data_IF_702335840460
#
_entry.id   IF_702335840460
#
_cell.length_a   1.000
_cell.length_b   1.000
_cell.length_c   1.000
_cell.angle_alpha   90.00
_cell.angle_beta   90.00
_cell.angle_gamma   90.00
#
_symmetry.space_group_name_H-M   'P 1'
#
loop_
_entity.id
_entity.type
_entity.pdbx_description
1 polymer ?
#
# COMPACT_ATOMS: atom_id res chain seq x y z
N UNK A 1 -30.22 -11.24 8.36
CA UNK A 1 -29.02 -11.35 8.48
C UNK A 1 -29.41 -9.81 9.47
N UNK A 2 -29.20 -10.02 10.23
CA UNK A 2 -29.14 -8.85 11.47
C UNK A 2 -28.46 -7.71 10.88
N UNK A 3 -28.70 -6.58 10.58
CA UNK A 3 -27.58 -5.73 10.47
C UNK A 3 -28.25 -4.44 11.38
N UNK A 4 -26.57 -3.82 11.89
CA UNK A 4 -27.25 -2.91 13.08
C UNK A 4 -26.97 -1.34 12.55
N UNK A 5 -27.64 -0.46 12.46
CA UNK A 5 -27.78 0.75 12.72
C UNK A 5 -27.93 1.66 13.68
N UNK A 6 -26.92 2.81 13.87
CA UNK A 6 -26.90 2.93 14.98
C UNK A 6 -26.65 4.74 15.04
N UNK A 7 -27.83 5.14 15.65
CA UNK A 7 -28.38 6.43 15.92
C UNK A 7 -27.55 7.14 17.69
N UNK A 8 -27.05 8.31 17.43
CA UNK A 8 -25.95 8.39 18.35
C UNK A 8 -26.98 9.73 19.34
N UNK A 9 -27.03 9.82 20.54
CA UNK A 9 -27.56 10.98 21.13
C UNK A 9 -26.63 11.29 22.40
N UNK A 10 -26.20 12.54 22.41
CA UNK A 10 -25.20 13.25 22.80
C UNK A 10 -25.49 13.49 24.33
N UNK A 11 -25.15 12.95 25.37
CA UNK A 11 -24.80 13.75 27.06
C UNK A 11 -23.79 14.05 27.27
N UNK A 12 -23.09 15.39 26.93
CA UNK A 12 -22.06 16.10 27.57
C UNK A 12 -20.46 15.55 27.12
N UNK A 13 -20.23 16.41 26.21
CA UNK A 13 -18.76 15.98 26.00
C UNK A 13 -17.96 17.40 25.39
N UNK A 14 -16.96 17.78 25.26
CA UNK A 14 -16.29 18.72 24.35
C UNK A 14 -16.43 18.02 22.92
N UNK A 15 -16.62 18.93 22.21
CA UNK A 15 -16.34 18.86 20.77
C UNK A 15 -15.20 18.34 19.93
N UNK A 16 -14.86 17.60 19.71
CA UNK A 16 -13.61 16.93 18.69
C UNK A 16 -13.20 17.49 17.14
N UNK A 17 -14.04 16.66 16.84
CA UNK A 17 -14.00 16.75 15.39
C UNK A 17 -15.58 17.00 14.88
N UNK A 18 -16.66 16.90 15.44
CA UNK A 18 -18.21 17.21 14.59
C UNK A 18 -18.68 18.55 15.73
N UNK A 19 -19.72 18.63 15.36
CA UNK A 19 -20.48 19.95 15.98
C UNK A 19 -21.26 19.03 16.99
N UNK A 20 -21.13 19.33 18.23
CA UNK A 20 -22.07 18.52 19.67
C UNK A 20 -23.44 18.83 19.58
N UNK A 21 -24.09 19.37 19.05
CA UNK A 21 -25.37 19.55 18.59
C UNK A 21 -26.29 18.32 17.73
N UNK A 22 -25.40 17.93 16.51
CA UNK A 22 -25.83 17.04 15.62
C UNK A 22 -25.63 15.69 15.58
N UNK A 23 -27.10 14.85 15.32
CA UNK A 23 -27.00 13.65 14.96
C UNK A 23 -26.70 12.77 14.13
N UNK A 24 -26.31 11.89 14.08
CA UNK A 24 -25.33 11.02 13.06
C UNK A 24 -26.24 9.85 13.08
N UNK A 25 -25.33 9.47 11.73
CA UNK A 25 -26.43 7.54 11.44
C UNK A 25 -24.94 7.41 10.65
N UNK A 26 -24.74 5.83 11.34
CA UNK A 26 -23.49 4.89 10.96
C UNK A 26 -24.29 3.91 10.47
N UNK A 27 -23.86 3.46 9.61
CA UNK A 27 -24.55 1.73 8.83
C UNK A 27 -23.24 1.18 9.37
N UNK A 28 -23.48 -0.24 9.07
CA UNK A 28 -22.44 -1.17 9.41
C UNK A 28 -21.51 -1.46 8.51
N UNK A 29 -21.33 -0.70 7.58
CA UNK A 29 -20.41 -0.37 6.63
C UNK A 29 -19.46 0.67 6.86
N UNK A 30 -19.40 1.44 8.31
CA UNK A 30 -18.94 2.60 8.86
C UNK A 30 -19.29 3.60 7.56
N UNK A 31 -20.59 3.96 7.28
CA UNK A 31 -20.60 5.27 6.84
C UNK A 31 -21.18 6.02 7.56
N UNK A 32 -20.28 7.34 7.47
CA UNK A 32 -21.20 8.61 8.55
C UNK A 32 -22.13 9.47 7.48
N UNK A 33 -23.30 9.71 8.22
CA UNK A 33 -24.36 11.02 7.69
C UNK A 33 -25.00 11.67 8.84
N UNK A 34 -25.17 13.23 8.61
CA UNK A 34 -26.26 13.69 9.68
C UNK A 34 -27.55 13.07 9.57
N UNK A 35 -28.02 13.04 10.52
CA UNK A 35 -29.59 12.73 10.55
C UNK A 35 -30.21 13.01 10.10
N UNK A 36 -31.36 12.81 9.69
CA UNK A 36 -32.05 14.01 8.75
C UNK A 36 -33.62 12.73 8.63
N UNK A 37 -34.78 13.12 8.23
CA UNK A 37 -35.82 12.19 7.97
C UNK A 37 -35.61 11.81 7.01
N UNK A 38 -35.05 12.69 5.72
CA UNK A 38 -34.09 12.02 4.44
C UNK A 38 -33.80 10.81 4.19
N UNK A 39 -32.38 11.40 5.36
CA UNK A 39 -31.35 10.14 5.59
C UNK A 39 -31.89 8.65 5.51
N UNK A 40 -32.81 8.84 6.82
CA UNK A 40 -33.84 8.03 7.45
C UNK A 40 -34.77 6.91 6.89
N UNK A 41 -35.31 8.34 5.75
CA UNK A 41 -35.91 7.57 4.81
C UNK A 41 -35.25 6.47 3.74
N UNK A 42 -33.83 6.70 3.67
CA UNK A 42 -33.25 6.00 2.24
C UNK A 42 -32.46 4.62 3.24
N UNK A 43 -32.54 4.69 4.83
CA UNK A 43 -32.00 3.34 5.12
C UNK A 43 -33.19 2.19 4.83
N UNK A 44 -33.92 1.78 4.33
CA UNK A 44 -34.45 0.86 4.10
C UNK A 44 -34.47 0.29 2.95
N UNK A 45 -33.91 1.13 1.95
CA UNK A 45 -33.35 0.59 0.69
C UNK A 45 -31.73 -0.03 0.40
N UNK A 46 -31.20 0.19 1.81
CA UNK A 46 -29.82 -0.60 1.86
C UNK A 46 -29.67 -1.21 2.45
N UNK A 47 -31.06 -1.66 2.79
CA UNK A 47 -31.22 -3.08 3.12
C UNK A 47 -32.53 -3.93 2.19
N UNK A 48 -32.37 -5.19 1.37
CA UNK A 48 -32.79 -5.65 0.28
C UNK A 48 -34.27 -5.35 0.17
N UNK A 49 -34.64 -5.34 -0.99
CA UNK A 49 -36.37 -5.12 -1.22
C UNK A 49 -37.52 -4.95 -0.64
N UNK A 50 -37.16 -5.73 0.00
CA UNK A 50 -38.28 -5.55 1.25
C UNK A 50 -38.46 -4.33 2.14
N UNK A 51 -39.26 -3.70 1.71
CA UNK A 51 -39.15 -2.17 2.67
C UNK A 51 -39.84 -2.18 4.29
N UNK A 52 -39.52 -1.48 4.58
CA UNK A 52 -40.03 -1.60 6.28
C UNK A 52 -40.72 -2.42 6.92
N UNK A 53 -40.40 -3.76 6.79
CA UNK A 53 -41.62 -5.09 7.12
C UNK A 53 -40.81 -4.84 8.93
N UNK A 54 -41.35 -6.15 9.46
CA UNK A 54 -41.50 -6.29 10.86
C UNK A 54 -40.13 -7.07 11.64
N UNK A 55 -39.28 -7.02 10.82
CA UNK A 55 -37.97 -7.51 10.78
C UNK A 55 -36.62 -6.64 11.83
N UNK A 56 -36.99 -5.31 11.73
CA UNK A 56 -36.09 -4.35 12.32
C UNK A 56 -36.43 -4.34 14.05
N UNK A 57 -35.43 -4.29 15.04
CA UNK A 57 -36.12 -4.35 16.49
C UNK A 57 -34.58 -2.99 16.66
N UNK A 58 -35.20 -2.06 17.85
CA UNK A 58 -34.23 -0.93 17.74
C UNK A 58 -33.42 -1.49 19.70
N UNK A 59 -32.30 -1.71 18.91
CA UNK A 59 -31.14 -2.17 20.52
C UNK A 59 -30.08 -0.55 20.45
N UNK A 60 -30.80 -0.66 22.19
CA UNK A 60 -29.30 0.27 22.13
C UNK A 60 -28.22 -0.59 22.68
N UNK A 61 -27.21 0.00 22.66
CA UNK A 61 -25.89 -0.94 23.11
C UNK A 61 -25.29 0.32 23.53
N UNK A 62 -24.23 0.19 24.56
CA UNK A 62 -22.99 0.75 25.25
C UNK A 62 -21.91 0.57 24.85
N UNK A 63 -21.02 1.73 24.31
CA UNK A 63 -19.59 1.50 23.62
C UNK A 63 -18.44 1.63 24.91
N UNK A 64 -18.41 0.32 24.79
CA UNK A 64 -16.74 0.20 26.24
C UNK A 64 -16.02 0.52 25.17
N UNK A 65 -14.84 0.09 25.84
CA UNK A 65 -13.28 0.33 25.25
C UNK A 65 -13.25 -1.05 24.47
N UNK A 66 -13.91 -2.30 25.28
CA UNK A 66 -13.76 -3.28 24.62
C UNK A 66 -14.55 -4.03 23.15
N UNK A 67 -15.65 -3.00 23.26
CA UNK A 67 -16.25 -3.01 21.92
C UNK A 67 -15.24 -2.02 20.64
N UNK A 68 -15.02 -0.56 21.44
CA UNK A 68 -14.16 -0.19 20.31
C UNK A 68 -12.68 -1.21 19.50
N UNK A 69 -12.20 -1.82 20.81
CA UNK A 69 -11.15 -2.36 20.15
C UNK A 69 -11.37 -3.94 19.35
N UNK A 70 -12.99 -4.19 19.85
CA UNK A 70 -13.75 -5.50 19.02
C UNK A 70 -14.10 -4.82 17.24
N UNK A 71 -14.53 -3.18 17.37
CA UNK A 71 -14.69 -2.60 16.21
C UNK A 71 -13.58 -2.60 15.26
N UNK A 72 -12.62 -2.11 15.69
CA UNK A 72 -10.61 -2.08 15.31
C UNK A 72 -10.25 -3.30 14.37
N UNK A 73 -10.73 -4.00 15.35
CA UNK A 73 -10.22 -5.90 14.78
C UNK A 73 -11.44 -5.95 13.55
N UNK A 74 -12.95 -5.64 13.48
CA UNK A 74 -13.17 -6.21 12.23
C UNK A 74 -13.40 -4.99 11.41
N UNK A 75 -13.15 -3.90 11.23
CA UNK A 75 -12.09 -2.53 10.62
C UNK A 75 -11.60 -3.03 9.41
N UNK A 76 -10.66 -4.38 9.82
CA UNK A 76 -10.00 -4.79 8.74
C UNK A 76 -9.96 -5.83 8.42
N UNK A 77 -10.86 -6.75 8.21
CA UNK A 77 -11.37 -8.28 8.52
C UNK A 77 -13.38 -8.06 7.78
N UNK A 78 -14.12 -7.27 7.85
CA UNK A 78 -15.06 -7.21 7.80
C UNK A 78 -15.97 -5.82 7.34
N UNK A 79 -17.01 -5.99 6.46
CA UNK A 79 -18.07 -4.86 5.90
C UNK A 79 -18.96 -4.61 6.97
N UNK A 80 -19.18 -5.26 8.40
CA UNK A 80 -20.25 -5.23 9.19
C UNK A 80 -19.73 -5.07 10.39
N UNK A 81 -19.07 -4.24 10.42
CA UNK A 81 -18.31 -3.61 11.73
C UNK A 81 -19.29 -3.43 12.96
N UNK A 82 -20.22 -3.26 12.92
CA UNK A 82 -21.01 -2.74 14.01
C UNK A 82 -22.02 -4.09 14.68
N UNK A 83 -22.09 -4.85 13.10
CA UNK A 83 -22.98 -6.28 13.87
C UNK A 83 -21.45 -7.27 14.95
N UNK A 84 -20.62 -6.67 14.10
CA UNK A 84 -19.40 -8.14 14.49
C UNK A 84 -19.08 -7.73 16.04
N UNK A 85 -18.96 -6.12 16.28
CA UNK A 85 -18.66 -5.73 17.12
C UNK A 85 -19.73 -6.03 18.50
N UNK A 86 -20.78 -6.01 18.21
CA UNK A 86 -21.98 -5.15 19.41
C UNK A 86 -22.64 -6.74 19.05
N UNK A 87 -23.08 -6.99 18.28
CA UNK A 87 -24.14 -8.73 18.20
C UNK A 87 -23.63 -9.91 18.26
N UNK A 88 -22.06 -9.69 17.81
CA UNK A 88 -21.13 -11.62 17.97
C UNK A 88 -21.06 -11.75 19.58
N UNK A 89 -22.15 -12.69 20.05
CA UNK A 89 -21.90 -13.17 20.95
C UNK A 89 -20.19 -14.48 20.70
N UNK A 90 -19.82 -14.28 21.97
CA UNK A 90 -18.86 -14.59 21.80
C UNK A 90 -18.34 -16.09 21.72
N UNK A 91 -18.25 -16.49 20.63
CA UNK A 91 -17.61 -17.83 19.61
C UNK A 91 -15.94 -17.46 19.11
N UNK A 92 -15.55 -18.16 20.35
CA UNK A 92 -13.95 -17.61 20.10
C UNK A 92 -14.45 -19.71 19.47
N UNK A 93 -14.58 -19.28 18.21
CA UNK A 93 -14.47 -20.50 17.69
C UNK A 93 -14.95 -20.32 15.65
N UNK A 94 -13.95 -19.30 15.03
CA UNK A 94 -14.14 -19.41 13.16
C UNK A 94 -12.69 -19.41 13.01
N UNK A 95 -12.34 -20.46 12.70
CA UNK A 95 -11.24 -20.21 11.95
C UNK A 95 -11.17 -19.14 10.95
N UNK A 96 -10.19 -18.83 10.90
CA UNK A 96 -9.87 -17.58 10.10
C UNK A 96 -9.73 -18.21 8.59
N UNK A 97 -11.35 -18.28 7.92
CA UNK A 97 -11.51 -18.10 6.70
C UNK A 97 -10.67 -16.92 5.58
N UNK A 98 -9.55 -17.99 5.22
CA UNK A 98 -8.89 -17.07 4.47
C UNK A 98 -9.74 -17.20 2.91
N UNK A 99 -9.62 -15.95 3.24
CA UNK A 99 -10.22 -15.05 1.80
C UNK A 99 -8.88 -15.27 1.08
N UNK A 100 -8.73 -15.91 0.27
CA UNK A 100 -7.87 -15.90 -0.92
C UNK A 100 -8.27 -14.77 -1.78
N UNK A 101 -7.68 -13.43 -1.24
CA UNK A 101 -7.65 -12.82 -2.37
C UNK A 101 -6.46 -12.66 -3.03
N UNK A 102 -7.20 -13.65 -4.40
CA UNK A 102 -6.42 -13.55 -5.59
C UNK A 102 -6.14 -12.15 -5.53
N UNK A 103 -4.76 -11.94 -6.05
CA UNK A 103 -4.08 -10.75 -6.35
C UNK A 103 -4.76 -10.44 -7.86
N UNK A 104 -5.44 -9.23 -8.09
CA UNK A 104 -5.74 -8.92 -9.15
C UNK A 104 -4.73 -8.07 -9.54
N UNK A 105 -3.57 -8.47 -9.96
CA UNK A 105 -2.77 -7.79 -10.96
C UNK A 105 -3.76 -7.29 -12.24
N UNK A 106 -3.92 -6.12 -11.72
CA UNK A 106 -4.18 -4.88 -13.01
C UNK A 106 -2.77 -4.24 -12.88
N UNK A 107 -2.15 -4.86 -13.69
CA UNK A 107 -1.11 -3.85 -14.11
C UNK A 107 -1.32 -2.65 -15.49
N UNK A 108 -1.99 -1.58 -14.78
CA UNK A 108 -1.75 -0.43 -15.73
C UNK A 108 -0.90 0.49 -14.46
N UNK A 109 0.38 0.73 -14.65
CA UNK A 109 1.01 1.71 -14.32
C UNK A 109 0.86 3.09 -14.70
N UNK A 110 0.06 4.00 -14.31
CA UNK A 110 -0.33 5.15 -14.67
C UNK A 110 0.84 6.13 -13.80
N UNK A 111 1.79 6.28 -15.17
CA UNK A 111 2.53 7.53 -14.50
C UNK A 111 2.16 8.87 -14.25
N UNK A 112 2.36 8.91 -12.52
CA UNK A 112 2.26 10.23 -12.23
C UNK A 112 3.63 10.55 -11.53
N UNK A 113 3.81 12.19 -11.50
CA UNK A 113 4.56 13.09 -10.99
C UNK A 113 5.78 12.93 -10.97
N UNK A 114 6.93 13.35 -11.56
CA UNK A 114 8.24 13.67 -11.76
C UNK A 114 8.09 14.75 -11.40
N UNK A 115 8.75 14.71 -9.53
CA UNK A 115 9.07 15.42 -9.10
C UNK A 115 10.71 15.50 -8.42
N UNK A 116 11.26 16.25 -8.28
CA UNK A 116 12.42 17.02 -8.30
C UNK A 116 13.41 16.10 -7.34
N UNK A 117 14.68 14.67 -7.47
CA UNK A 117 15.15 14.21 -6.77
C UNK A 117 15.07 13.97 -5.41
N UNK A 118 13.97 13.34 -5.18
CA UNK A 118 13.79 12.85 -3.35
C UNK A 118 14.81 11.76 -3.19
N UNK A 119 14.98 11.68 -1.79
CA UNK A 119 16.20 10.70 -0.85
C UNK A 119 16.00 9.10 -1.27
N UNK A 120 16.40 8.48 -2.19
CA UNK A 120 16.30 7.39 -2.60
C UNK A 120 16.95 6.60 -1.24
N UNK A 121 16.66 5.82 -0.93
CA UNK A 121 17.26 4.30 -0.14
C UNK A 121 17.84 3.46 -0.59
N UNK A 122 19.51 3.23 -0.44
CA UNK A 122 20.10 2.27 -0.89
C UNK A 122 20.20 1.05 -0.26
N UNK A 123 19.22 0.39 -0.79
CA UNK A 123 19.14 -1.35 0.17
C UNK A 123 20.33 -2.35 -0.96
N UNK A 124 20.56 -3.93 -0.27
CA UNK A 124 21.25 -4.88 -0.72
C UNK A 124 20.03 -5.99 -0.63
N UNK A 125 18.99 -6.21 -2.07
CA UNK A 125 18.57 -7.63 -1.60
C UNK A 125 18.58 -8.95 -1.92
N UNK A 126 18.51 -9.92 -1.50
CA UNK A 126 19.31 -11.05 -1.33
C UNK A 126 18.42 -12.10 -1.51
N UNK A 127 17.93 -12.79 -3.19
CA UNK A 127 16.96 -13.16 -3.71
C UNK A 127 17.03 -14.90 -4.32
N UNK A 128 16.22 -15.45 -3.48
CA UNK A 128 16.53 -16.93 -3.91
C UNK A 128 15.66 -16.94 -5.42
N UNK A 129 16.65 -17.15 -6.41
CA UNK A 129 16.43 -17.60 -7.55
C UNK A 129 15.07 -18.69 -8.08
N UNK A 130 15.52 -19.96 -7.25
CA UNK A 130 14.64 -21.27 -7.31
C UNK A 130 12.92 -20.97 -6.63
N UNK A 131 13.00 -20.42 -5.45
CA UNK A 131 11.66 -20.20 -4.97
C UNK A 131 11.04 -18.61 -5.56
N UNK A 132 12.02 -17.51 -6.27
CA UNK A 132 11.27 -16.66 -6.60
C UNK A 132 10.86 -16.04 -5.19
N UNK A 133 11.81 -15.84 -4.18
CA UNK A 133 11.19 -15.13 -3.04
C UNK A 133 12.59 -14.35 -2.72
N UNK A 134 12.41 -13.07 -2.05
CA UNK A 134 13.62 -12.63 -1.29
C UNK A 134 13.81 -12.93 0.00
N UNK A 135 14.88 -13.46 0.55
CA UNK A 135 15.77 -13.82 1.95
C UNK A 135 15.44 -12.82 2.66
N UNK A 136 16.05 -11.97 2.39
CA UNK A 136 16.30 -10.74 3.08
C UNK A 136 16.57 -9.63 2.67
N UNK A 137 16.96 -8.05 3.19
CA UNK A 137 17.45 -7.21 2.46
C UNK A 137 18.33 -6.14 3.59
N UNK A 138 19.93 -6.12 2.82
CA UNK A 138 20.48 -5.44 4.13
C UNK A 138 20.45 -3.77 3.57
N UNK A 139 20.41 -3.27 4.87
CA UNK A 139 20.24 -1.37 4.44
C UNK A 139 20.70 -0.85 5.52
N UNK A 140 20.43 0.42 5.68
CA UNK A 140 21.42 1.21 6.71
C UNK A 140 20.08 1.85 7.53
N UNK A 141 20.17 2.19 8.77
CA UNK A 141 19.32 3.00 9.29
C UNK A 141 18.14 4.21 8.59
N UNK A 142 18.24 4.40 7.85
CA UNK A 142 17.61 5.36 7.07
C UNK A 142 16.38 4.69 6.73
N UNK A 143 16.38 3.26 6.12
CA UNK A 143 15.57 2.65 5.49
C UNK A 143 14.78 2.24 6.57
N UNK A 144 15.50 1.98 7.57
CA UNK A 144 14.93 1.46 8.70
C UNK A 144 13.97 2.44 9.31
N UNK A 145 14.42 3.44 9.22
CA UNK A 145 13.11 4.68 10.09
C UNK A 145 12.29 5.16 9.06
N UNK A 146 12.49 4.98 7.85
CA UNK A 146 11.04 5.08 6.97
C UNK A 146 10.27 3.89 7.19
N UNK A 147 10.34 2.62 7.21
CA UNK A 147 9.62 1.37 7.79
C UNK A 147 9.15 1.76 8.86
N UNK A 148 10.35 1.86 10.13
CA UNK A 148 9.06 2.07 11.22
C UNK A 148 8.07 3.43 11.58
N UNK A 149 8.10 4.48 10.52
CA UNK A 149 7.86 5.76 10.14
C UNK A 149 6.71 5.37 9.65
N UNK A 150 6.24 4.28 8.84
CA UNK A 150 4.61 3.50 8.55
C UNK A 150 4.03 3.10 9.91
N UNK A 151 4.61 2.68 11.19
CA UNK A 151 3.62 2.49 11.99
C UNK A 151 2.89 4.04 12.76
N UNK A 152 3.45 4.68 12.27
CA UNK A 152 3.64 6.40 13.30
C UNK A 152 2.11 6.99 11.74
N UNK A 153 2.33 6.39 10.33
CA UNK A 153 1.57 6.89 9.37
C UNK A 153 -0.25 6.67 9.87
N UNK A 154 -1.05 8.23 9.61
CA UNK A 154 -1.99 8.30 9.59
C UNK A 154 -2.77 7.15 9.08
N UNK A 155 -4.05 6.51 9.19
CA UNK A 155 -4.69 6.24 8.40
C UNK A 155 -5.53 6.74 7.18
N UNK A 156 -6.35 7.93 7.54
CA UNK A 156 -6.31 8.48 6.30
C UNK A 156 -5.28 8.90 5.13
N UNK A 157 -3.80 9.29 5.88
CA UNK A 157 -2.50 9.19 4.57
C UNK A 157 -2.91 8.07 3.42
N UNK A 158 -2.54 6.67 4.75
CA UNK A 158 -2.82 5.77 3.99
C UNK A 158 -3.84 5.59 3.10
N UNK A 159 -4.92 5.83 3.07
CA UNK A 159 -6.19 5.80 2.24
C UNK A 159 -5.99 6.79 0.77
N UNK A 160 -5.23 8.10 1.22
CA UNK A 160 -5.27 8.84 0.08
C UNK A 160 -3.83 8.52 -0.75
N UNK A 161 -3.07 7.97 -0.01
CA UNK A 161 -1.93 8.21 -1.07
C UNK A 161 -2.30 6.70 -1.73
N UNK A 162 -3.33 5.91 -1.13
CA UNK A 162 -3.11 4.74 -2.20
C UNK A 162 -4.27 4.26 -3.07
N UNK A 163 -5.13 5.83 -3.56
CA UNK A 163 -6.11 5.71 -4.56
C UNK A 163 -6.92 6.15 -4.12
N UNK A 164 -8.28 6.95 -4.18
CA UNK A 164 -9.61 6.64 -3.96
C UNK A 164 -10.55 5.83 -4.53
N UNK A 165 -10.65 4.71 -4.04
CA UNK A 165 -11.37 3.22 -4.63
C UNK A 165 -10.21 1.89 -4.73
N UNK A 166 -9.10 2.19 -4.45
CA UNK A 166 -8.38 1.20 -4.11
C UNK A 166 -7.90 0.50 -3.12
N UNK A 167 -8.07 1.56 -1.77
CA UNK A 167 -7.67 1.26 -0.50
C UNK A 167 -8.26 -0.61 -0.15
N UNK A 168 -6.97 -1.35 0.22
CA UNK A 168 -6.87 -2.79 0.60
C UNK A 168 -7.15 -3.18 1.80
N UNK A 169 -7.18 -2.05 3.00
CA UNK A 169 -7.52 -1.98 4.03
C UNK A 169 -8.88 -2.26 4.68
N UNK A 170 -9.87 -2.05 3.56
CA UNK A 170 -11.11 -2.95 4.09
C UNK A 170 -12.41 -1.69 3.36
N UNK A 171 -13.13 -2.11 3.00
CA UNK A 171 -14.48 -0.94 2.62
C UNK A 171 -14.86 -0.14 3.71
N UNK A 172 -14.38 -0.14 5.17
CA UNK A 172 -15.13 0.18 6.04
C UNK A 172 -14.34 1.53 6.43
N UNK A 173 -12.92 1.46 6.00
CA UNK A 173 -11.58 2.47 5.78
C UNK A 173 -12.09 3.60 5.01
N UNK A 174 -12.70 2.65 3.66
CA UNK A 174 -12.76 3.89 2.72
C UNK A 174 -14.54 4.45 2.47
N UNK A 175 -15.44 4.07 3.05
CA UNK A 175 -16.40 5.01 3.76
C UNK A 175 -16.27 5.55 5.02
N UNK A 176 -15.70 5.48 5.95
CA UNK A 176 -15.15 6.12 6.95
C UNK A 176 -14.59 7.56 6.53
N UNK A 177 -13.59 7.31 5.53
CA UNK A 177 -12.65 8.29 5.18
C UNK A 177 -13.65 9.34 3.83
N UNK A 178 -14.47 8.56 2.87
CA UNK A 178 -15.14 9.18 2.64
C UNK A 178 -16.28 9.69 3.19
N UNK A 179 -16.88 9.67 4.50
CA UNK A 179 -17.65 10.32 5.11
C UNK A 179 -17.23 11.66 6.16
N UNK A 180 -15.66 11.40 5.54
CA UNK A 180 -15.49 13.13 6.11
C UNK A 180 -15.17 13.79 4.79
N UNK A 181 -15.33 13.60 4.14
CA UNK A 181 -15.08 14.56 3.03
C UNK A 181 -16.32 14.85 2.82
N UNK A 182 -17.95 14.14 2.68
CA UNK A 182 -18.74 14.06 2.70
C UNK A 182 -19.77 15.39 3.96
N UNK A 183 -18.69 14.97 5.20
CA UNK A 183 -19.34 15.71 6.47
C UNK A 183 -18.31 16.82 5.99
N UNK A 184 -17.15 17.64 5.50
CA UNK A 184 -16.55 18.38 5.51
C UNK A 184 -17.17 19.69 4.45
N UNK A 185 -18.13 18.81 3.04
CA UNK A 185 -18.67 19.47 2.33
C UNK A 185 -19.91 20.25 2.79
N UNK A 186 -20.19 19.78 3.67
CA UNK A 186 -21.85 20.02 3.96
C UNK A 186 -21.49 20.96 5.75
N UNK A 187 -19.93 21.35 5.91
CA UNK A 187 -19.92 22.09 6.92
C UNK A 187 -19.93 21.61 8.06
N UNK A 188 -19.62 20.21 8.76
CA UNK A 188 -19.83 19.19 9.82
C UNK A 188 -18.54 19.25 10.80
N UNK A 189 -17.27 19.77 10.06
CA UNK A 189 -16.07 19.04 10.88
C UNK A 189 -15.55 20.76 11.35
N UNK A 190 -15.35 20.04 12.76
CA UNK A 190 -15.34 21.13 13.28
C UNK A 190 -14.55 22.66 13.63
N UNK A 191 -13.11 22.55 12.57
CA UNK A 191 -12.16 23.35 12.66
C UNK A 191 -10.90 23.01 11.58
N UNK A 192 -10.56 23.86 10.80
CA UNK A 192 -9.25 23.74 9.83
C UNK A 192 -8.72 22.49 10.72
N UNK A 193 -8.37 22.31 11.26
CA UNK A 193 -7.28 21.03 11.71
C UNK A 193 -8.01 20.07 11.59
N UNK A 194 -9.20 19.68 12.08
CA UNK A 194 -9.34 17.82 11.65
C UNK A 194 -9.56 18.25 9.95
N UNK A 195 -10.18 19.16 8.84
CA UNK A 195 -9.61 19.18 7.47
C UNK A 195 -8.21 18.76 7.28
N UNK A 196 -6.95 19.35 7.57
CA UNK A 196 -5.78 18.72 7.96
C UNK A 196 -5.46 17.43 7.88
N UNK A 197 -5.85 16.75 9.29
CA UNK A 197 -5.56 16.23 9.84
C UNK A 197 -6.40 14.67 9.20
N UNK A 198 -7.63 14.87 8.38
CA UNK A 198 -7.86 13.73 8.11
C UNK A 198 -7.81 13.57 6.69
N UNK A 199 -7.67 15.11 5.71
CA UNK A 199 -8.04 15.34 4.42
C UNK A 199 -6.72 15.48 3.39
N UNK A 200 -5.74 16.44 4.03
CA UNK A 200 -4.22 16.61 4.32
C UNK A 200 -3.77 16.47 4.93
N UNK A 201 -3.45 15.00 6.07
CA UNK A 201 -2.08 14.97 7.16
C UNK A 201 -1.23 15.84 6.38
N UNK A 202 -0.18 16.77 6.91
CA UNK A 202 1.12 17.38 6.61
C UNK A 202 2.24 15.60 7.27
N UNK A 203 1.40 14.80 8.00
CA UNK A 203 2.43 13.68 8.26
C UNK A 203 3.07 12.54 6.86
N UNK A 204 4.20 12.99 6.61
CA UNK A 204 4.67 11.98 5.44
C UNK A 204 6.20 11.58 6.10
N UNK A 205 6.39 9.81 5.78
CA UNK A 205 7.47 9.60 6.05
C UNK A 205 8.45 10.00 4.92
N UNK A 206 8.42 10.67 3.88
CA UNK A 206 8.82 11.12 2.55
C UNK A 206 9.97 12.80 3.33
N UNK A 207 9.49 13.36 4.18
CA UNK A 207 10.15 14.31 4.26
C UNK A 207 10.70 14.42 6.02
N UNK A 208 10.55 13.11 6.45
CA UNK A 208 11.43 12.77 7.70
C UNK A 208 12.89 14.07 7.74
N UNK A 209 13.45 13.78 6.85
CA UNK A 209 14.71 14.32 6.60
C UNK A 209 14.91 15.78 6.35
N UNK A 210 13.60 16.80 5.63
CA UNK A 210 13.73 17.77 4.98
C UNK A 210 13.04 18.64 6.34
N UNK A 211 11.97 18.23 6.70
CA UNK A 211 11.30 18.75 7.85
C UNK A 211 11.79 18.99 9.32
N UNK A 212 12.99 17.85 8.99
CA UNK A 212 13.66 18.09 10.89
C UNK A 212 14.90 19.40 10.35
N UNK A 213 15.22 19.66 9.14
CA UNK A 213 16.16 20.75 9.10
C UNK A 213 15.28 22.16 9.03
N UNK A 214 13.82 22.54 8.93
CA UNK A 214 13.12 23.55 8.89
C UNK A 214 12.22 23.58 10.00
N UNK A 215 11.79 22.56 10.50
CA UNK A 215 11.16 22.63 12.03
C UNK A 215 12.87 22.40 12.20
N UNK A 216 13.33 24.12 13.01
CA UNK A 216 13.62 24.26 14.44
C UNK A 216 12.40 23.20 15.27
N UNK A 217 13.07 22.37 16.46
CA UNK A 217 11.84 21.86 17.22
C UNK A 217 10.98 22.66 17.75
N UNK A 218 9.91 22.68 17.47
CA UNK A 218 8.56 22.96 18.60
C UNK A 218 9.46 22.96 19.61
N UNK A 219 9.91 24.30 20.01
CA UNK A 219 10.84 24.80 21.30
C UNK A 219 9.95 23.71 22.35
N UNK A 220 10.67 23.04 22.53
CA UNK A 220 9.92 21.57 23.52
C UNK A 220 10.26 22.47 24.91
N UNK A 221 9.60 23.32 25.68
CA UNK A 221 9.64 24.01 26.92
C UNK A 221 9.17 23.28 27.57
N UNK A 222 9.36 21.45 27.91
CA UNK A 222 9.19 20.79 28.68
C UNK A 222 9.84 20.82 29.94
N UNK A 223 9.12 21.30 31.14
CA UNK A 223 10.17 21.64 32.04
C UNK A 223 10.69 20.10 32.73
N UNK A 224 12.31 20.41 32.89
CA UNK A 224 13.03 18.78 33.61
C UNK A 224 12.29 18.74 34.86
N UNK A 225 11.39 18.28 34.95
CA UNK A 225 10.79 17.64 35.79
C UNK A 225 9.80 16.50 35.79
N UNK A 226 9.78 15.31 36.73
CA UNK A 226 9.25 14.01 36.32
C UNK A 226 8.30 13.63 35.92
N UNK A 227 8.42 12.77 35.47
CA UNK A 227 7.35 11.52 34.85
C UNK A 227 6.41 12.19 33.26
N UNK A 228 6.80 11.14 32.14
CA UNK A 228 6.44 10.88 30.87
C UNK A 228 5.70 11.97 30.08
N UNK A 229 6.77 12.36 29.58
CA UNK A 229 6.45 12.54 27.69
C UNK A 229 7.66 12.02 26.85
N UNK A 230 6.66 11.63 25.66
CA UNK A 230 7.88 11.34 24.39
C UNK A 230 8.20 12.38 23.66
N UNK A 231 8.85 12.64 23.44
CA UNK A 231 10.09 13.60 22.94
C UNK A 231 10.63 13.22 21.70
N UNK A 232 9.71 13.37 20.60
CA UNK A 232 10.41 12.45 19.18
C UNK A 232 11.99 12.77 18.62
N UNK A 233 12.45 12.29 19.18
CA UNK A 233 13.91 12.58 18.45
C UNK A 233 13.91 11.71 17.00
N UNK A 234 14.56 12.77 16.40
CA UNK A 234 14.71 12.12 14.51
C UNK A 234 14.87 11.10 14.31
N UNK A 235 15.66 10.11 14.94
CA UNK A 235 16.75 8.62 14.33
C UNK A 235 15.74 7.81 15.86
N UNK A 236 15.29 7.23 15.05
CA UNK A 236 14.21 6.24 15.74
C UNK A 236 15.17 4.98 16.06
N UNK A 237 16.01 4.82 15.03
CA UNK A 237 16.93 3.60 15.71
C UNK A 237 18.26 4.03 15.74
N UNK A 238 19.30 3.44 16.33
CA UNK A 238 20.89 4.02 16.45
C UNK A 238 21.40 3.64 14.51
N UNK A 239 22.35 5.09 14.32
CA UNK A 239 23.03 4.76 12.89
C UNK A 239 24.17 3.19 13.06
N UNK A 240 23.64 2.30 11.98
CA UNK A 240 23.81 0.98 11.58
C UNK A 240 23.36 0.27 10.35
N UNK A 241 23.83 -0.65 10.35
CA UNK A 241 23.38 -1.80 8.98
C UNK A 241 22.44 -2.73 9.26
N UNK A 242 21.14 -3.14 9.17
CA UNK A 242 20.15 -3.70 9.34
C UNK A 242 19.88 -4.92 8.34
N UNK A 243 19.27 -5.86 9.00
CA UNK A 243 18.59 -7.20 7.96
C UNK A 243 17.27 -6.87 8.25
N UNK A 244 16.92 -6.54 7.04
CA UNK A 244 15.27 -6.47 7.09
C UNK A 244 14.78 -7.90 6.04
N UNK A 245 13.73 -9.28 7.25
CA UNK A 245 13.16 -9.57 5.94
C UNK A 245 11.78 -9.70 5.52
N UNK A 246 11.47 -10.59 4.56
CA UNK A 246 10.84 -10.31 3.37
C UNK A 246 9.27 -10.06 4.14
N UNK A 247 9.17 -10.19 5.05
CA UNK A 247 7.83 -9.97 6.47
C UNK A 247 8.27 -9.09 6.81
N UNK A 248 9.31 -7.88 6.58
CA UNK A 248 9.25 -6.82 7.12
C UNK A 248 10.23 -6.93 8.44
N UNK A 249 10.69 -8.17 9.41
CA UNK A 249 10.72 -7.87 10.09
C UNK A 249 12.41 -7.39 10.32
N UNK A 250 12.65 -6.24 11.24
CA UNK A 250 13.77 -5.82 11.55
C UNK A 250 14.70 -6.51 12.34
N UNK A 251 16.09 -6.67 12.36
CA UNK A 251 17.59 -7.04 12.92
C UNK A 251 18.85 -6.17 12.85
N UNK A 252 19.35 -5.53 13.73
CA UNK A 252 21.19 -5.05 13.81
C UNK A 252 21.55 -6.46 12.98
N UNK A 253 22.43 -5.89 12.01
CA UNK A 253 23.18 -6.48 10.98
C UNK A 253 24.10 -7.40 11.97
N UNK A 254 24.04 -8.48 11.63
CA UNK A 254 24.96 -9.05 12.79
C UNK A 254 25.17 -10.68 12.08
N UNK A 255 26.22 -11.43 11.94
CA UNK A 255 26.85 -12.55 11.44
C UNK A 255 25.36 -13.64 11.48
N UNK A 256 25.01 -13.83 12.57
CA UNK A 256 23.26 -14.55 12.95
C UNK A 256 21.78 -14.14 12.57
N UNK A 257 22.22 -12.56 12.25
CA UNK A 257 20.82 -12.31 11.84
C UNK A 257 20.67 -12.54 10.13
N UNK A 258 21.61 -12.60 9.67
CA UNK A 258 22.22 -13.11 8.38
C UNK A 258 21.60 -14.54 8.40
N UNK A 259 22.78 -15.32 8.93
CA UNK A 259 23.06 -17.04 8.88
C UNK A 259 21.52 -17.57 9.16
N UNK A 260 20.95 -17.03 10.03
CA UNK A 260 19.39 -17.97 9.75
C UNK A 260 18.75 -17.77 8.85
N UNK A 261 18.86 -16.56 7.64
CA UNK A 261 18.15 -16.90 6.09
C UNK A 261 18.60 -18.17 5.17
N UNK A 262 20.48 -18.44 5.68
CA UNK A 262 21.15 -19.23 4.85
C UNK A 262 21.14 -20.36 5.03
N UNK A 263 20.63 -21.27 6.20
CA UNK A 263 20.23 -22.26 7.17
C UNK A 263 19.73 -23.18 5.92
N UNK A 264 20.41 -24.43 4.83
CA UNK A 264 20.10 -25.02 4.01
C UNK A 264 19.97 -24.38 2.90
N UNK A 265 20.39 -22.82 2.54
CA UNK A 265 20.22 -22.37 0.94
C UNK A 265 21.70 -22.89 0.56
N UNK A 266 21.78 -22.69 -0.82
CA UNK A 266 22.41 -23.18 -1.34
C UNK A 266 22.98 -21.44 -2.16
N UNK A 267 24.05 -21.14 -2.09
CA UNK A 267 24.59 -20.00 -2.82
C UNK A 267 24.45 -19.92 -4.04
N UNK A 268 24.52 -20.81 -4.81
CA UNK A 268 24.33 -20.88 -6.05
C UNK A 268 22.79 -20.34 -6.33
N UNK A 269 21.88 -20.54 -5.88
CA UNK A 269 20.44 -20.24 -6.03
C UNK A 269 20.08 -18.64 -5.44
N UNK A 270 21.56 -17.84 -5.26
CA UNK A 270 20.87 -16.28 -4.70
C UNK A 270 21.51 -15.47 -5.59
N UNK A 271 21.07 -14.64 -5.90
CA UNK A 271 21.38 -13.35 -6.09
C UNK A 271 21.31 -12.42 -5.57
N UNK A 272 22.21 -11.03 -5.45
CA UNK A 272 22.60 -10.44 -4.54
C UNK A 272 21.99 -8.86 -5.57
N UNK A 273 21.53 -7.78 -5.57
CA UNK A 273 21.01 -6.96 -5.67
C UNK A 273 20.94 -5.49 -5.06
N UNK A 274 21.82 -4.47 -5.79
CA UNK A 274 21.58 -3.35 -4.99
C UNK A 274 20.21 -2.68 -5.76
N UNK A 275 19.23 -2.29 -4.70
CA UNK A 275 17.98 -1.28 -5.12
C UNK A 275 17.80 -0.52 -4.37
N UNK A 276 17.76 0.68 -5.11
CA UNK A 276 17.58 2.39 -5.40
C UNK A 276 15.66 2.29 -4.58
N UNK A 277 15.84 2.41 -3.55
CA UNK A 277 13.85 2.28 -3.43
C UNK A 277 13.18 4.16 -3.19
N UNK A 278 12.72 4.52 -4.13
CA UNK A 278 12.17 5.85 -3.89
C UNK A 278 10.99 6.20 -3.78
N UNK A 279 10.31 7.22 -3.49
CA UNK A 279 8.77 7.50 -2.81
C UNK A 279 7.69 6.17 -3.43
N UNK A 280 8.11 5.91 -5.04
CA UNK A 280 6.53 5.16 -5.20
C UNK A 280 6.97 3.91 -4.78
N UNK A 281 8.16 3.44 -4.54
CA UNK A 281 8.26 1.70 -4.29
C UNK A 281 8.19 1.83 -2.70
N UNK A 282 8.56 2.74 -2.07
CA UNK A 282 8.00 3.05 -0.74
C UNK A 282 6.53 3.36 0.12
N UNK A 283 5.90 4.14 -1.26
CA UNK A 283 4.38 3.44 -0.96
C UNK A 283 3.95 2.16 -1.33
N UNK A 284 4.21 1.90 -2.37
CA UNK A 284 4.14 0.27 -2.68
C UNK A 284 4.55 -0.70 -1.36
N UNK A 285 5.41 -0.28 -0.78
CA UNK A 285 6.12 -1.21 0.84
C UNK A 285 5.28 -1.40 2.04
N UNK A 286 4.15 0.14 1.70
CA UNK A 286 3.55 0.76 2.91
C UNK A 286 2.32 -0.32 2.46
N UNK A 287 2.01 -0.27 0.89
CA UNK A 287 0.70 -0.98 0.58
C UNK A 287 1.11 -2.19 0.93
N UNK A 288 1.92 -3.21 0.83
CA UNK A 288 2.64 -4.37 1.39
C UNK A 288 2.37 -5.12 2.29
N UNK A 289 3.02 -3.79 3.10
CA UNK A 289 2.76 -4.26 4.95
C UNK A 289 1.29 -4.30 5.72
N UNK A 290 0.09 -3.91 4.58
CA UNK A 290 -0.73 -3.94 4.99
C UNK A 290 -1.63 -5.57 4.55
N UNK A 291 -0.99 -5.98 3.57
CA UNK A 291 -1.44 -7.17 2.60
C UNK A 291 -0.69 -8.18 2.05
N UNK A 292 0.59 -8.37 2.61
CA UNK A 292 1.20 -9.15 1.82
C UNK A 292 2.10 -9.53 3.50
N UNK A 293 2.22 -10.96 3.41
CA UNK A 293 3.54 -11.73 3.78
C UNK A 293 4.56 -11.80 3.49
N UNK A 294 4.59 -11.49 2.70
CA UNK A 294 6.33 -11.44 1.69
C UNK A 294 6.24 -9.91 1.10
N UNK A 295 6.95 -9.04 1.13
CA UNK A 295 5.93 -7.68 1.33
C UNK A 295 7.18 -7.38 0.13
N UNK A 296 8.61 -7.05 0.44
CA UNK A 296 9.38 -7.23 -0.42
C UNK A 296 9.58 -8.00 -1.89
N UNK A 297 9.82 -9.10 -1.46
CA UNK A 297 9.46 -10.12 -3.12
C UNK A 297 8.28 -9.17 -4.16
N UNK A 298 7.06 -9.04 -3.02
CA UNK A 298 6.12 -8.66 -3.88
C UNK A 298 6.30 -7.06 -4.66
N UNK A 299 6.94 -6.38 -3.86
CA UNK A 299 7.34 -4.46 -4.53
C UNK A 299 8.24 -5.05 -5.34
N UNK A 300 9.49 -5.80 -4.84
CA UNK A 300 10.81 -6.35 -5.66
C UNK A 300 10.93 -6.65 -6.79
N UNK A 301 9.47 -8.18 -6.91
CA UNK A 301 10.13 -9.02 -7.90
C UNK A 301 10.17 -8.67 -9.76
N UNK A 302 9.16 -7.50 -9.72
CA UNK A 302 9.78 -7.08 -11.02
C UNK A 302 11.36 -7.05 -11.35
N UNK A 303 11.81 -6.05 -10.68
CA UNK A 303 13.19 -5.63 -10.94
C UNK A 303 13.86 -6.62 -10.20
N UNK A 304 13.57 -8.06 -9.48
CA UNK A 304 14.56 -8.86 -9.21
C UNK A 304 14.58 -10.21 -10.13
N UNK A 305 13.81 -10.06 -11.18
CA UNK A 305 13.22 -11.37 -12.06
C UNK A 305 13.80 -10.17 -13.74
N UNK A 306 14.20 -9.33 -13.57
CA UNK A 306 14.72 -8.76 -14.74
C UNK A 306 15.80 -9.24 -15.08
N UNK A 307 15.87 -9.06 -17.17
CA UNK A 307 17.16 -9.97 -17.39
C UNK A 307 17.25 -8.58 -18.76
N UNK A 308 18.56 -8.74 -19.13
CA UNK A 308 18.87 -7.96 -20.38
C UNK A 308 18.74 -8.75 -21.82
N UNK A 309 18.28 -8.07 -22.28
CA UNK A 309 18.11 -8.62 -23.99
C UNK A 309 19.37 -7.74 -24.80
N UNK A 310 19.64 -8.03 -25.80
CA UNK A 310 20.15 -7.20 -26.86
C UNK A 310 19.43 -7.20 -28.20
N UNK A 311 18.70 -5.99 -28.86
CA UNK A 311 18.10 -5.83 -30.33
C UNK A 311 19.13 -5.12 -30.98
N UNK A 312 19.59 -5.88 -31.91
CA UNK A 312 20.05 -5.68 -33.55
C UNK A 312 19.70 -5.33 -34.56
N UNK A 313 19.80 -3.60 -34.90
CA UNK A 313 19.09 -2.77 -35.82
C UNK A 313 19.61 -3.55 -37.52
N UNK A 314 19.31 -3.05 -38.51
CA UNK A 314 20.08 -3.18 -39.61
C UNK A 314 20.92 -2.58 -40.02
N UNK A 315 21.02 -1.65 -39.31
CA UNK A 315 22.28 -0.03 -39.53
C UNK A 315 23.20 -0.49 -38.77
N UNK A 316 23.28 -1.75 -38.09
CA UNK A 316 24.73 -2.00 -37.13
C UNK A 316 24.34 -1.74 -35.42
N UNK A 317 23.21 -0.98 -35.44
CA UNK A 317 23.71 -0.39 -33.75
C UNK A 317 22.70 -1.45 -33.10
N UNK A 318 23.45 -1.86 -31.99
CA UNK A 318 22.71 -3.16 -30.92
C UNK A 318 22.61 -1.70 -29.24
N UNK A 319 21.29 -2.42 -29.36
CA UNK A 319 20.37 -1.90 -27.97
C UNK A 319 20.32 -2.61 -26.50
N UNK A 320 20.42 -2.13 -25.46
CA UNK A 320 20.15 -2.65 -24.15
C UNK A 320 18.96 -3.16 -23.95
N UNK A 321 18.22 -4.09 -24.00
CA UNK A 321 16.47 -3.81 -23.64
C UNK A 321 16.50 -4.51 -22.36
N UNK A 322 15.94 -4.10 -21.03
CA UNK A 322 15.28 -4.92 -20.03
C UNK A 322 14.48 -5.48 -20.09
N UNK A 323 13.98 -6.61 -19.62
CA UNK A 323 12.58 -7.70 -19.93
C UNK A 323 12.47 -8.36 -18.93
N UNK A 324 11.56 -8.80 -17.86
CA UNK A 324 10.91 -10.21 -17.86
C UNK A 324 10.37 -10.92 -18.70
N UNK A 325 10.00 -12.36 -18.26
CA UNK A 325 10.11 -13.53 -18.69
C UNK A 325 8.68 -13.50 -19.19
N UNK A 326 7.89 -12.76 -18.61
CA UNK A 326 6.35 -12.46 -18.58
C UNK A 326 6.06 -11.01 -19.43
N UNK A 327 6.88 -10.26 -20.18
CA UNK A 327 7.09 -9.60 -20.75
C UNK A 327 6.60 -9.92 -22.43
N UNK A 328 5.58 -9.20 -22.92
CA UNK A 328 4.97 -9.19 -23.99
C UNK A 328 6.35 -8.77 -25.31
N UNK A 329 6.19 -9.46 -26.61
CA UNK A 329 6.69 -8.81 -27.23
C UNK A 329 6.51 -7.24 -27.98
N UNK A 330 5.18 -7.08 -28.09
CA UNK A 330 4.79 -5.74 -27.76
C UNK A 330 5.63 -5.31 -26.95
N UNK A 331 5.22 -5.29 -25.65
CA UNK A 331 6.16 -3.93 -24.36
C UNK A 331 7.55 -4.01 -24.94
N UNK A 332 8.66 -5.34 -25.29
CA UNK A 332 9.55 -4.90 -25.65
C UNK A 332 9.67 -4.13 -27.21
N UNK A 333 8.68 -4.09 -28.19
CA UNK A 333 8.96 -3.16 -28.85
C UNK A 333 8.73 -1.93 -28.91
N UNK A 334 7.65 -1.51 -27.54
CA UNK A 334 7.47 -0.09 -27.02
C UNK A 334 8.42 0.39 -26.17
N UNK A 335 9.47 -0.46 -25.32
CA UNK A 335 10.92 -0.48 -24.71
C UNK A 335 11.52 0.02 -25.56
N UNK A 336 11.97 -0.49 -26.86
CA UNK A 336 12.83 -0.65 -27.86
C UNK A 336 12.41 1.52 -28.58
N UNK A 337 11.45 1.70 -28.39
CA UNK A 337 11.18 3.02 -28.85
C UNK A 337 11.28 4.05 -28.32
N UNK A 338 11.13 4.08 -27.11
CA UNK A 338 11.80 4.98 -26.03
C UNK A 338 13.55 4.97 -25.85
N UNK A 339 13.84 4.16 -26.43
CA UNK A 339 15.62 4.15 -26.45
C UNK A 339 15.79 4.72 -28.21
N UNK A 340 15.26 4.62 -28.73
CA UNK A 340 15.92 4.63 -30.39
C UNK A 340 14.43 5.37 -31.00
N UNK A 341 14.76 6.93 -31.02
CA UNK A 341 13.07 7.73 -32.31
C UNK A 341 13.33 6.77 -33.12
N UNK A 342 12.88 5.63 -33.98
CA UNK A 342 11.81 5.47 -34.67
C UNK A 342 11.02 5.66 -35.17
N UNK A 343 11.24 6.40 -36.70
CA UNK A 343 10.46 6.88 -37.45
C UNK A 343 8.93 6.69 -37.76
N UNK A 344 7.99 7.43 -36.91
CA UNK A 344 6.52 6.74 -37.25
C UNK A 344 5.90 6.66 -38.90
N UNK A 345 5.38 5.01 -38.45
CA UNK A 345 5.39 4.74 -39.92
C UNK A 345 5.45 3.34 -40.24
N UNK A 346 6.85 3.11 -39.99
CA UNK A 346 7.43 2.06 -40.26
C UNK A 346 7.18 0.94 -39.58
N UNK A 347 6.68 -0.56 -40.28
CA UNK A 347 6.20 -1.81 -39.29
C UNK A 347 7.45 -2.15 -39.36
N UNK A 348 7.87 -2.99 -38.27
CA UNK A 348 9.31 -3.71 -37.42
C UNK A 348 8.65 -5.06 -37.04
N UNK A 349 9.46 -5.69 -37.30
CA UNK A 349 9.37 -7.08 -36.46
C UNK A 349 10.69 -7.91 -35.83
N UNK A 350 10.17 -8.11 -35.04
CA UNK A 350 11.56 -8.89 -34.17
C UNK A 350 11.32 -10.40 -34.78
N UNK A 351 12.73 -10.72 -34.75
CA UNK A 351 13.31 -12.13 -35.17
C UNK A 351 14.27 -12.96 -34.19
N UNK A 352 14.00 -13.97 -34.07
CA UNK A 352 14.96 -14.73 -32.77
C UNK A 352 14.68 -16.27 -33.27
N UNK A 353 16.39 -16.49 -33.41
CA UNK A 353 16.28 -17.53 -33.86
C UNK A 353 15.80 -18.07 -35.58
N UNK A 354 15.44 -17.44 -36.26
CA UNK A 354 15.12 -17.37 -37.81
C UNK A 354 13.54 -17.82 -37.41
N UNK A 355 12.74 -16.73 -36.40
CA UNK A 355 11.44 -16.89 -36.24
C UNK A 355 10.82 -15.51 -36.07
N UNK A 356 9.61 -15.00 -36.72
CA UNK A 356 9.24 -13.64 -36.66
C UNK A 356 8.51 -13.74 -34.87
N UNK A 357 8.43 -13.14 -34.02
CA UNK A 357 8.09 -12.75 -32.83
C UNK A 357 7.22 -12.46 -32.66
N UNK A 358 5.88 -13.09 -32.63
CA UNK A 358 4.25 -12.76 -32.85
C UNK A 358 3.96 -11.14 -31.46
N UNK A 359 3.34 -10.00 -31.40
CA UNK A 359 3.58 -9.39 -30.49
C UNK A 359 2.67 -9.46 -28.69
N UNK A 360 1.47 -10.71 -29.20
CA UNK A 360 1.08 -11.42 -27.78
C UNK A 360 2.27 -12.74 -27.69
N UNK A 361 3.00 -12.99 -28.08
CA UNK A 361 3.77 -13.88 -27.17
C UNK A 361 4.80 -13.14 -26.28
N UNK A 362 4.59 -14.25 -25.30
CA UNK A 362 5.72 -13.83 -23.99
C UNK A 362 7.34 -13.85 -24.27
N UNK A 363 8.18 -13.36 -23.56
CA UNK A 363 9.94 -13.57 -24.06
C UNK A 363 9.82 -14.94 -23.81
N UNK A 364 9.20 -15.25 -22.24
CA UNK A 364 9.04 -17.10 -22.06
C UNK A 364 9.06 -18.04 -23.40
N UNK A 365 7.76 -17.53 -23.97
CA UNK A 365 7.36 -18.50 -24.79
C UNK A 365 8.54 -18.74 -26.33
N UNK A 366 8.82 -17.38 -26.21
CA UNK A 366 9.47 -16.99 -27.50
C UNK A 366 11.30 -17.88 -26.93
N UNK A 367 11.66 -18.40 -25.96
CA UNK A 367 12.51 -18.93 -25.35
C UNK A 367 13.71 -18.17 -25.17
N UNK A 368 13.82 -16.82 -24.99
CA UNK A 368 14.64 -15.78 -25.05
C UNK A 368 15.02 -15.65 -23.71
N UNK A 369 16.09 -15.63 -23.12
CA UNK A 369 16.64 -15.60 -22.37
C UNK A 369 17.66 -14.70 -22.05
N UNK A 370 18.36 -14.32 -21.16
CA UNK A 370 19.55 -13.00 -20.75
C UNK A 370 20.73 -13.38 -21.40
N UNK A 371 20.94 -12.24 -22.19
CA UNK A 371 21.84 -11.96 -23.37
C UNK A 371 21.75 -12.17 -24.34
N UNK A 372 20.33 -12.96 -25.17
CA UNK A 372 20.17 -13.27 -26.12
C UNK A 372 20.01 -11.91 -26.82
N UNK A 373 20.68 -12.16 -28.11
CA UNK A 373 20.19 -11.21 -29.23
C UNK A 373 19.12 -11.15 -30.41
N UNK A 374 18.15 -10.54 -30.80
CA UNK A 374 17.09 -10.04 -31.52
C UNK A 374 17.71 -9.15 -32.69
N UNK A 375 17.45 -9.62 -33.64
CA UNK A 375 17.18 -8.55 -34.94
C UNK A 375 15.97 -8.05 -35.00
N UNK A 376 16.09 -6.77 -35.53
CA UNK A 376 14.57 -5.88 -35.43
C UNK A 376 14.76 -5.57 -37.66
N UNK A 377 14.20 -6.34 -37.82
CA UNK A 377 14.02 -6.27 -39.55
C UNK A 377 12.49 -4.84 -39.41
N UNK A 378 12.77 -4.40 -40.68
CA UNK A 378 11.49 -3.38 -40.79
C UNK A 378 11.55 -3.07 -42.58
N UNK A 379 9.98 -3.18 -42.44
CA UNK A 379 9.43 -3.39 -44.07
C UNK A 379 8.33 -1.90 -44.03
N UNK A 380 8.61 -1.40 -45.58
CA UNK A 380 8.42 -0.25 -46.62
C UNK A 380 6.78 -0.28 -46.09
#
# INVERSE_FOLDING_TARGET
MARVLHVYEQVGCKETFVGGKERYVISDDMKIKPASTSTMLLLPQAFDSDGIGHGFEEVEVSVSRTQVLSMLKAFLSSDTVLTDAFLSKGTDNHKATHATVAPIIRQDIIPLYQDPAGSEWKIKVFYHTREKKVMYAECNHEFVDMLLGFLTYPISCVIKNMGAGTCHLGRCFDNLYRSVTDLNDVGRLTDVLSNMMFLDPGVMPFDIFTNIRSYRALDCRCPKDDKTHYCWHPEIVESGNYVVGDDLLVHQASAMSVMRHWCGIDKANVLEMAIAVGKQEAVELLRALLTSKTALTDVFISRLEEMQIFVKFPWGKTITVQVVKSDTVATVKSRMKDKVSLSTGCRHELVYRSRYLRDTCTIAECNITRDSTITCEFYK
#
